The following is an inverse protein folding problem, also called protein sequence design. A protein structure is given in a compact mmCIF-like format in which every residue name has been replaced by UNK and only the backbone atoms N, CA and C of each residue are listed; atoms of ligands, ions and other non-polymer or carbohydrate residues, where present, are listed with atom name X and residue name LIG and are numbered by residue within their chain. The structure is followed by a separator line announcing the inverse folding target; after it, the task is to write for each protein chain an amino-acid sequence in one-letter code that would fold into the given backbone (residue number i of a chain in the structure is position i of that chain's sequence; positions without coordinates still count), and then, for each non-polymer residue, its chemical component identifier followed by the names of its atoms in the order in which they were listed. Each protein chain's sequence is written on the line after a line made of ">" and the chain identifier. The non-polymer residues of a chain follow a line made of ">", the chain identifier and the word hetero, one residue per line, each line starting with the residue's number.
data_IF_225253988069
#
_entry.id   IF_225253988069
#
_cell.length_a   1.000
_cell.length_b   1.000
_cell.length_c   1.000
_cell.angle_alpha   90.00
_cell.angle_beta   90.00
_cell.angle_gamma   90.00
#
_symmetry.space_group_name_H-M   'P 1'
#
loop_
_entity.id
_entity.type
_entity.pdbx_description
1 polymer ?
#
# COMPACT_ATOMS: atom_id res chain seq x y z
N UNK A 1 16.72 -0.71 -23.24
CA UNK A 1 15.14 -0.15 -22.92
C UNK A 1 13.91 -1.06 -22.97
N UNK A 2 13.63 -1.50 -24.41
CA UNK A 2 12.62 -2.58 -24.83
C UNK A 2 12.33 -3.57 -24.17
N UNK A 3 13.91 -4.39 -23.94
CA UNK A 3 13.88 -5.92 -22.52
C UNK A 3 13.60 -5.20 -21.32
N UNK A 4 13.71 -4.79 -20.71
CA UNK A 4 13.34 -4.29 -19.32
C UNK A 4 11.64 -3.63 -19.54
N UNK A 5 11.06 -3.23 -20.09
CA UNK A 5 10.08 -2.77 -20.06
C UNK A 5 9.26 -3.93 -20.34
N UNK A 6 9.35 -5.09 -20.88
CA UNK A 6 8.79 -5.93 -21.40
C UNK A 6 8.62 -7.40 -20.32
N UNK A 7 9.98 -7.42 -19.75
CA UNK A 7 9.87 -8.39 -18.43
C UNK A 7 9.32 -7.14 -17.10
N UNK A 8 9.35 -6.07 -17.27
CA UNK A 8 8.70 -5.61 -15.68
C UNK A 8 7.24 -6.23 -15.82
N UNK A 9 6.95 -5.95 -17.37
CA UNK A 9 5.32 -6.01 -17.63
C UNK A 9 4.62 -7.15 -17.68
N UNK A 10 5.51 -8.16 -17.69
CA UNK A 10 4.99 -9.35 -18.21
C UNK A 10 4.97 -10.00 -16.74
N UNK A 11 5.79 -9.22 -15.80
CA UNK A 11 6.02 -10.23 -14.47
C UNK A 11 5.57 -8.93 -13.83
N UNK A 12 4.76 -7.89 -14.21
CA UNK A 12 4.27 -7.18 -13.12
C UNK A 12 3.56 -6.91 -11.90
N UNK A 13 2.52 -8.51 -12.42
CA UNK A 13 1.69 -8.67 -10.62
C UNK A 13 2.37 -9.42 -9.77
N UNK A 14 3.57 -10.14 -10.26
CA UNK A 14 5.02 -10.67 -9.03
C UNK A 14 5.61 -9.54 -8.64
N UNK A 15 5.79 -8.39 -9.27
CA UNK A 15 6.89 -7.39 -8.77
C UNK A 15 5.64 -6.29 -7.95
N UNK A 16 4.43 -6.13 -7.92
CA UNK A 16 3.43 -5.46 -7.07
C UNK A 16 3.17 -6.43 -6.15
N UNK A 17 3.04 -7.62 -6.43
CA UNK A 17 3.11 -8.47 -4.98
C UNK A 17 4.54 -8.22 -3.99
N UNK A 18 5.55 -8.47 -4.75
CA UNK A 18 6.90 -8.40 -3.89
C UNK A 18 7.04 -7.35 -3.35
N UNK A 19 6.59 -5.64 -4.27
CA UNK A 19 7.00 -4.51 -3.26
C UNK A 19 5.53 -4.38 -2.37
N UNK A 20 4.36 -4.66 -2.43
CA UNK A 20 3.16 -4.93 -1.54
C UNK A 20 3.69 -5.47 -0.31
N UNK A 21 4.04 -7.07 -0.66
CA UNK A 21 4.57 -7.39 0.53
C UNK A 21 5.67 -6.55 1.69
N UNK A 22 6.59 -6.47 0.77
CA UNK A 22 7.87 -5.53 2.04
C UNK A 22 7.27 -3.87 2.46
N UNK A 23 6.41 -3.82 1.80
CA UNK A 23 5.95 -2.29 2.45
C UNK A 23 4.67 -2.90 3.30
N UNK A 24 4.13 -4.15 3.29
CA UNK A 24 3.54 -4.10 4.65
C UNK A 24 4.54 -4.97 5.96
N UNK A 25 5.59 -5.27 5.22
CA UNK A 25 6.51 -5.91 6.44
C UNK A 25 7.32 -4.88 6.61
N UNK A 26 7.56 -3.71 6.26
CA UNK A 26 8.08 -2.85 6.76
C UNK A 26 7.41 -1.66 7.74
N UNK A 27 6.14 -1.26 7.00
CA UNK A 27 4.71 -1.08 8.31
C UNK A 27 5.17 -1.67 9.79
N UNK A 28 5.04 -3.22 9.10
CA UNK A 28 4.92 -4.38 10.82
C UNK A 28 6.19 -4.18 11.18
N UNK A 29 7.52 -4.12 10.82
CA UNK A 29 8.44 -3.71 11.61
C UNK A 29 8.64 -1.95 12.52
N UNK A 30 8.11 -1.42 11.72
CA UNK A 30 8.23 0.04 12.10
C UNK A 30 7.23 0.23 13.36
N UNK A 31 6.01 -0.45 13.25
CA UNK A 31 5.00 -1.08 14.72
C UNK A 31 6.01 -1.84 15.37
N UNK A 32 6.71 -2.81 15.38
CA UNK A 32 7.22 -3.73 16.26
C UNK A 32 8.36 -3.33 16.71
N UNK A 33 9.32 -2.74 15.73
CA UNK A 33 10.61 -2.79 16.26
C UNK A 33 11.05 -1.45 16.58
N UNK A 34 9.88 -0.61 15.64
CA UNK A 34 10.86 1.27 15.66
C UNK A 34 9.79 1.52 16.53
N UNK A 35 8.56 0.86 17.63
CA UNK A 35 7.64 0.99 18.54
C UNK A 35 6.63 2.57 17.86
N UNK A 36 6.59 2.72 16.44
CA UNK A 36 5.79 3.56 16.23
C UNK A 36 4.31 3.14 15.68
N UNK A 37 3.26 3.36 16.79
CA UNK A 37 1.68 2.88 16.21
C UNK A 37 1.13 3.77 15.16
N UNK A 38 0.75 2.98 14.92
CA UNK A 38 -0.30 3.41 13.61
C UNK A 38 -1.18 3.90 13.86
N UNK A 39 -1.31 5.18 13.10
CA UNK A 39 -2.67 5.65 13.27
C UNK A 39 -3.63 5.34 12.64
N UNK A 40 -4.67 5.59 12.30
CA UNK A 40 -6.45 5.13 11.68
C UNK A 40 -5.72 5.31 9.86
N UNK A 41 -5.08 6.53 9.54
CA UNK A 41 -4.56 6.73 7.91
C UNK A 41 -3.91 5.29 7.57
N UNK A 42 -2.96 5.22 8.55
CA UNK A 42 -1.78 4.23 8.20
C UNK A 42 -2.09 2.55 8.40
N UNK A 43 -3.26 2.11 8.70
CA UNK A 43 -4.12 1.21 8.54
C UNK A 43 -4.93 1.32 7.26
N UNK A 44 -6.02 2.11 7.15
CA UNK A 44 -6.28 2.67 5.61
C UNK A 44 -5.33 2.61 4.69
N UNK A 45 -4.23 2.72 4.67
CA UNK A 45 -3.27 2.86 3.38
C UNK A 45 -3.09 0.92 3.56
N UNK A 46 -2.48 0.38 4.59
CA UNK A 46 -2.53 -0.60 4.74
C UNK A 46 -3.30 -2.07 4.10
N UNK A 47 -4.42 -1.52 4.77
CA UNK A 47 -5.50 -2.19 4.07
C UNK A 47 -5.91 -2.45 1.89
N UNK A 48 -4.82 -0.87 1.77
CA UNK A 48 -5.00 -1.32 -0.05
C UNK A 48 -3.71 -2.26 0.10
N UNK A 49 -2.36 -2.19 0.46
CA UNK A 49 -1.53 -3.09 0.08
C UNK A 49 -2.00 -4.68 0.52
N UNK A 50 -2.84 -4.74 0.81
CA UNK A 50 -3.62 -6.38 1.37
C UNK A 50 -4.34 -6.44 0.31
N UNK A 51 -5.22 -6.07 -0.01
CA UNK A 51 -6.01 -5.58 -1.66
C UNK A 51 -4.93 -6.08 -2.59
N UNK A 52 -4.12 -5.01 -2.18
CA UNK A 52 -2.99 -5.39 -3.69
C UNK A 52 -2.55 -6.87 -3.33
N UNK A 53 -2.14 -7.30 -2.59
CA UNK A 53 -1.68 -8.52 -2.31
C UNK A 53 -2.41 -9.60 -2.93
N UNK A 54 -3.55 -9.78 -2.60
CA UNK A 54 -5.11 -10.50 -2.79
C UNK A 54 -4.66 -11.14 -4.54
N UNK A 55 -4.94 -9.46 -5.22
CA UNK A 55 -4.49 -9.82 -6.51
C UNK A 55 -3.62 -9.58 -7.08
N UNK A 56 -2.51 -9.95 -6.95
CA UNK A 56 -1.30 -10.09 -7.27
C UNK A 56 -0.67 -11.04 -6.73
N UNK A 57 -1.24 -11.78 -5.71
CA UNK A 57 -0.97 -13.62 -5.65
C UNK A 57 -1.33 -14.35 -6.53
N UNK A 58 -3.15 -14.25 -6.34
CA UNK A 58 -3.80 -14.69 -7.48
C UNK A 58 -3.01 -14.45 -9.43
N UNK A 59 -2.87 -13.82 -9.48
CA UNK A 59 -2.65 -13.48 -10.86
C UNK A 59 -1.44 -14.11 -10.84
N UNK A 60 -0.44 -13.98 -10.08
CA UNK A 60 0.49 -14.48 -9.93
C UNK A 60 0.67 -15.83 -10.30
N UNK A 61 -0.22 -16.58 -8.92
CA UNK A 61 0.02 -18.54 -9.48
C UNK A 61 -0.81 -18.38 -10.46
N UNK A 62 -1.54 -18.01 -10.84
CA UNK A 62 -2.89 -17.92 -12.45
C UNK A 62 -1.22 -18.23 -13.82
N UNK A 63 -0.51 -17.09 -13.61
CA UNK A 63 0.69 -16.85 -14.89
C UNK A 63 1.37 -18.55 -14.73
N UNK A 64 1.53 -18.38 -13.11
CA UNK A 64 2.69 -19.52 -12.89
C UNK A 64 1.99 -21.41 -13.47
N UNK A 65 1.02 -21.37 -13.24
CA UNK A 65 0.17 -22.45 -13.55
C UNK A 65 -0.38 -22.30 -14.84
N UNK A 66 -0.79 -21.60 -15.59
CA UNK A 66 -0.68 -20.91 -17.03
C UNK A 66 0.47 -21.23 -17.96
N UNK A 67 1.82 -21.78 -17.70
CA UNK A 67 3.07 -21.52 -18.29
C UNK A 67 3.54 -20.32 -18.76
N UNK A 68 2.97 -18.86 -18.21
CA UNK A 68 3.10 -17.72 -18.97
C UNK A 68 2.79 -17.75 -20.47
N UNK A 69 1.97 -18.78 -20.80
CA UNK A 69 1.10 -18.80 -22.50
C UNK A 69 0.46 -17.19 -22.48
N UNK A 70 0.01 -16.86 -21.70
CA UNK A 70 -1.41 -15.59 -22.10
C UNK A 70 -0.52 -14.37 -21.64
N UNK A 71 0.48 -14.44 -21.16
CA UNK A 71 1.17 -13.18 -20.61
C UNK A 71 0.64 -12.48 -18.78
N UNK A 72 1.22 -11.80 -18.27
CA UNK A 72 -0.12 -10.96 -17.39
C UNK A 72 -1.57 -10.76 -17.57
N UNK A 73 -2.37 -10.88 -16.74
CA UNK A 73 -3.68 -10.88 -16.92
C UNK A 73 -3.86 -9.33 -17.12
N UNK A 74 -4.46 -8.68 -17.97
CA UNK A 74 -4.57 -7.34 -18.07
C UNK A 74 -5.70 -6.93 -17.10
N UNK A 75 -6.72 -7.89 -16.61
CA UNK A 75 -7.79 -7.45 -15.97
C UNK A 75 -6.97 -7.20 -15.00
N UNK A 76 -5.92 -7.81 -14.06
CA UNK A 76 -5.18 -8.17 -12.99
C UNK A 76 -4.59 -6.82 -12.48
N UNK A 77 -3.57 -6.75 -13.52
CA UNK A 77 -2.48 -5.30 -13.55
C UNK A 77 -3.51 -4.53 -13.76
N UNK A 78 -4.84 -3.83 -14.54
CA UNK A 78 -5.81 -2.93 -14.20
C UNK A 78 -6.73 -2.80 -12.50
N UNK A 79 -7.17 -3.59 -12.11
CA UNK A 79 -7.65 -4.10 -11.10
C UNK A 79 -6.05 -3.66 -10.01
N UNK A 80 -4.71 -4.06 -10.05
CA UNK A 80 -3.89 -3.59 -9.22
C UNK A 80 -4.16 -1.87 -9.60
N UNK A 81 -3.57 -1.41 -10.87
CA UNK A 81 -3.83 0.27 -10.93
C UNK A 81 -4.57 0.68 -10.12
N UNK A 82 -5.94 0.37 -10.17
CA UNK A 82 -7.62 0.99 -9.62
C UNK A 82 -6.91 0.82 -8.38
N UNK A 83 -6.28 -0.61 -7.26
CA UNK A 83 -6.04 -0.22 -5.57
C UNK A 83 -4.96 0.60 -5.35
N UNK A 84 -4.04 0.80 -6.34
CA UNK A 84 -2.78 1.24 -6.28
C UNK A 84 -3.07 3.28 -5.98
N UNK A 85 -3.91 3.64 -7.13
CA UNK A 85 -4.47 4.58 -7.45
C UNK A 85 -5.48 4.94 -6.27
N UNK A 86 -6.01 3.73 -5.46
CA UNK A 86 -6.78 4.44 -4.25
C UNK A 86 -6.04 4.54 -2.86
N UNK A 87 -4.45 3.90 -3.44
CA UNK A 87 -3.57 4.09 -2.27
C UNK A 87 -2.99 5.59 -2.37
N UNK A 88 -2.62 5.93 -3.64
CA UNK A 88 -2.14 7.22 -3.69
C UNK A 88 -3.47 8.31 -3.31
N UNK A 89 -3.92 7.95 -3.63
CA UNK A 89 -5.07 9.27 -3.23
C UNK A 89 -5.56 9.47 -1.76
N UNK A 90 -5.66 7.84 -0.94
CA UNK A 90 -5.01 8.41 0.87
C UNK A 90 -4.10 8.32 0.92
N UNK A 91 -3.20 7.87 0.13
CA UNK A 91 -1.65 8.52 1.05
C UNK A 91 -1.17 10.62 0.42
N UNK A 92 -1.92 10.47 -0.14
CA UNK A 92 -1.65 12.27 -0.79
C UNK A 92 -2.47 13.07 0.44
N UNK A 93 -3.83 12.37 0.55
CA UNK A 93 -4.86 13.18 1.83
C UNK A 93 -3.88 13.12 2.84
N UNK A 94 -3.34 12.07 3.41
CA UNK A 94 -2.70 12.10 4.78
C UNK A 94 -1.58 12.59 5.12
N UNK A 95 -0.49 12.65 4.07
CA UNK A 95 0.94 13.61 3.96
C UNK A 95 0.19 14.66 3.80
N UNK A 96 -0.94 15.54 3.03
CA UNK A 96 -1.68 16.59 3.28
C UNK A 96 -1.86 17.24 4.17
N UNK A 97 -2.75 16.40 5.15
CA UNK A 97 -2.66 16.38 6.94
C UNK A 97 -1.45 16.76 7.41
N UNK A 98 -0.73 16.03 7.65
CA UNK A 98 0.78 16.00 7.90
C UNK A 98 1.43 17.45 8.03
N UNK A 99 1.03 17.55 6.01
CA UNK A 99 1.86 19.43 5.83
C UNK A 99 0.62 20.50 6.20
N UNK A 100 -0.41 20.11 6.89
CA UNK A 100 -1.25 21.47 7.19
C UNK A 100 -1.86 22.31 6.21
N UNK A 101 -2.04 21.54 4.72
CA UNK A 101 -2.34 21.66 3.71
C UNK A 101 -4.06 21.61 3.37
N UNK A 102 -4.61 20.56 4.69
CA UNK A 102 -5.99 21.35 5.05
C UNK A 102 -6.21 20.29 6.22
N UNK A 103 -7.44 20.05 6.95
CA UNK A 103 -8.08 19.37 8.09
C UNK A 103 -8.19 18.36 7.42
N UNK A 104 -7.40 17.05 8.55
CA UNK A 104 -8.01 15.64 8.35
C UNK A 104 -9.30 15.73 9.20
N UNK A 105 -10.17 14.60 9.16
CA UNK A 105 -11.47 14.01 9.51
C UNK A 105 -11.41 14.55 11.16
N UNK A 106 -12.59 14.31 12.27
CA UNK A 106 -12.21 14.13 13.66
C UNK A 106 -11.99 12.95 13.66
N UNK A 107 -12.18 11.84 12.92
CA UNK A 107 -11.62 10.67 13.46
C UNK A 107 -10.22 10.33 13.48
N UNK A 108 -9.36 11.33 12.58
CA UNK A 108 -7.69 11.26 12.80
C UNK A 108 -7.17 12.13 13.84
N UNK A 109 -8.08 12.62 15.09
CA UNK A 109 -7.85 13.45 15.98
C UNK A 109 -7.35 12.43 17.20
N UNK A 110 -7.99 11.52 17.56
CA UNK A 110 -7.75 10.30 18.24
C UNK A 110 -9.11 10.25 18.96
N UNK A 111 -9.54 9.24 18.02
CA UNK A 111 -10.73 9.02 18.87
C UNK A 111 -11.40 7.36 18.09
N UNK A 112 -11.01 6.30 17.86
CA UNK A 112 -11.51 5.48 17.67
C UNK A 112 -12.67 4.64 18.93
N UNK A 113 -13.84 3.97 18.72
CA UNK A 113 -14.29 3.73 19.46
C UNK A 113 -13.75 3.08 20.85
N UNK A 114 -14.01 3.85 21.79
CA UNK A 114 -12.82 3.36 23.00
C UNK A 114 -13.67 2.59 23.26
N UNK A 115 -14.01 1.17 23.55
CA UNK A 115 -14.55 -0.02 24.27
C UNK A 115 -14.06 0.61 25.91
N UNK A 116 -15.56 0.74 26.51
CA UNK A 116 -15.26 1.20 27.88
C UNK A 116 -14.28 -0.05 29.03
N UNK A 117 -14.50 -1.27 28.40
CA UNK A 117 -13.53 -2.15 28.79
C UNK A 117 -12.23 -2.14 28.82
N UNK A 118 -11.60 -1.42 28.09
CA UNK A 118 -10.05 -0.73 27.50
C UNK A 118 -10.35 0.48 28.53
N UNK A 119 -10.95 1.64 28.12
CA UNK A 119 -10.73 2.90 29.39
C UNK A 119 -10.84 2.09 30.82
N UNK A 120 -11.68 1.14 31.69
CA UNK A 120 -11.44 0.87 32.63
C UNK A 120 -10.43 0.30 32.93
N UNK A 121 -9.69 -0.76 32.13
CA UNK A 121 -8.42 -1.08 32.05
C UNK A 121 -7.16 -0.30 32.42
N UNK A 122 -7.46 0.55 31.22
CA UNK A 122 -6.11 1.88 31.57
C UNK A 122 -6.44 2.76 32.88
N UNK A 123 -7.35 3.07 33.23
CA UNK A 123 -8.01 3.87 34.24
C UNK A 123 -7.56 3.11 35.71
N UNK A 124 -8.07 1.71 35.73
CA UNK A 124 -7.37 0.74 36.64
C UNK A 124 -5.51 0.37 36.90
N UNK A 125 -5.04 0.97 35.64
CA UNK A 125 -3.45 0.53 35.32
C UNK A 125 -3.31 -0.88 34.95
N UNK A 126 -4.25 -1.49 34.25
CA UNK A 126 -4.22 -2.80 34.55
C UNK A 126 -4.36 -3.24 32.73
N UNK A 127 -4.66 -2.28 32.38
CA UNK A 127 -4.64 -2.25 30.91
C UNK A 127 -3.41 -1.58 29.60
N UNK A 128 -2.87 -2.40 28.99
CA UNK A 128 -2.19 -1.69 27.88
C UNK A 128 -2.47 -0.08 27.68
N UNK A 129 -1.32 0.59 27.76
CA UNK A 129 -1.34 2.29 27.18
C UNK A 129 -1.58 1.87 26.22
N UNK A 130 -2.44 1.70 24.80
CA UNK A 130 -2.86 1.93 23.47
C UNK A 130 -2.43 3.54 23.31
N UNK A 131 -0.85 3.71 22.72
CA UNK A 131 -0.52 4.65 22.48
C UNK A 131 -1.09 5.65 20.79
N UNK A 132 -2.49 5.95 21.28
CA UNK A 132 -3.56 6.58 19.84
C UNK A 132 -2.48 7.94 19.06
N UNK A 133 -2.42 7.13 18.30
CA UNK A 133 -0.92 7.78 17.30
C UNK A 133 -2.10 9.16 16.18
N UNK A 134 -1.84 10.18 16.30
CA UNK A 134 -2.95 10.56 15.18
C UNK A 134 -2.40 11.05 13.47
N UNK A 135 -3.19 11.19 13.23
CA UNK A 135 -2.77 10.96 11.11
C UNK A 135 -2.27 12.55 11.04
N UNK A 136 -1.78 13.53 11.24
CA UNK A 136 -1.76 15.02 11.54
C UNK A 136 -0.17 14.62 11.86
N UNK A 137 0.04 13.80 12.99
CA UNK A 137 1.57 14.48 13.46
C UNK A 137 2.63 13.20 12.75
N UNK A 138 3.50 14.01 12.17
CA UNK A 138 4.74 12.83 11.58
C UNK A 138 5.55 12.34 12.84
N UNK A 139 5.70 11.40 12.61
CA UNK A 139 6.31 10.24 13.41
C UNK A 139 7.11 9.66 13.08
N UNK A 140 7.91 10.01 11.93
CA UNK A 140 8.69 9.37 11.22
C UNK A 140 9.55 9.83 9.70
N UNK A 141 10.46 10.43 9.88
CA UNK A 141 10.82 11.39 8.14
C UNK A 141 12.25 10.43 7.99
N UNK A 142 12.14 10.29 6.51
CA UNK A 142 13.69 10.39 5.87
C UNK A 142 13.68 10.78 4.45
N UNK A 143 14.45 11.07 4.63
CA UNK A 143 14.94 12.42 3.34
C UNK A 143 14.32 13.25 2.60
N UNK A 144 13.58 14.17 4.23
CA UNK A 144 13.01 15.36 4.11
C UNK A 144 11.34 14.26 3.84
N UNK A 145 10.38 13.40 3.70
CA UNK A 145 9.60 13.01 3.62
C UNK A 145 9.15 12.32 5.42
N UNK A 146 7.84 12.22 4.96
CA UNK A 146 6.83 11.32 6.36
C UNK A 146 6.57 9.84 5.85
N UNK A 147 6.87 9.02 6.41
CA UNK A 147 6.01 7.59 5.82
C UNK A 147 4.56 7.73 4.95
N UNK A 148 3.82 8.99 5.54
CA UNK A 148 2.44 8.90 4.61
C UNK A 148 3.52 9.83 2.70
N UNK A 149 4.15 10.65 3.01
CA UNK A 149 4.59 10.97 1.82
C UNK A 149 5.71 9.94 1.19
N UNK A 150 6.29 9.31 1.26
CA UNK A 150 7.05 8.69 0.97
C UNK A 150 6.18 6.87 0.39
N UNK A 151 5.02 6.85 1.06
CA UNK A 151 3.67 5.73 0.64
C UNK A 151 3.17 6.41 -0.41
N UNK A 152 3.04 7.65 -0.52
CA UNK A 152 1.82 8.36 -1.62
C UNK A 152 3.02 8.33 -2.94
N UNK A 153 4.15 8.50 -3.12
CA UNK A 153 5.40 8.47 -3.87
C UNK A 153 5.34 6.55 -4.62
N UNK A 154 5.31 6.10 -4.01
CA UNK A 154 5.35 4.78 -3.86
C UNK A 154 4.30 4.27 -4.65
N UNK A 155 3.29 4.47 -4.05
CA UNK A 155 1.63 4.27 -4.31
C UNK A 155 1.34 4.75 -5.75
N UNK A 156 1.82 6.11 -6.35
CA UNK A 156 1.51 6.64 -7.59
C UNK A 156 2.28 5.73 -8.55
N UNK A 157 3.26 5.30 -7.88
CA UNK A 157 4.61 4.65 -9.04
C UNK A 157 3.89 3.45 -9.50
N UNK A 158 3.54 3.19 -8.29
CA UNK A 158 2.73 1.36 -8.48
C UNK A 158 1.36 1.53 -9.26
N UNK A 159 0.40 2.41 -9.57
CA UNK A 159 -0.50 2.83 -10.26
C UNK A 159 -0.14 3.13 -11.35
N UNK A 160 0.96 3.91 -12.05
CA UNK A 160 1.60 4.46 -13.13
C UNK A 160 2.04 3.04 -13.37
N UNK A 161 2.90 2.09 -13.45
CA UNK A 161 3.24 1.13 -13.50
C UNK A 161 2.50 -0.11 -14.00
N UNK A 162 1.32 -0.05 -13.08
CA UNK A 162 0.24 -1.27 -13.21
C UNK A 162 -0.69 -0.88 -15.00
N UNK A 163 -1.24 0.75 -14.67
CA UNK A 163 -1.49 1.02 -15.86
C UNK A 163 -0.79 0.48 -17.34
N UNK A 164 0.44 0.93 -16.92
CA UNK A 164 1.38 0.60 -18.43
C UNK A 164 1.64 -0.74 -18.54
N UNK A 165 0.93 -1.76 -17.77
CA UNK A 165 1.19 -3.36 -17.67
C UNK A 165 -0.01 -3.56 -18.54
N UNK A 166 -1.05 -3.18 -17.75
CA UNK A 166 -2.84 -3.20 -18.15
C UNK A 166 -3.12 -2.90 -19.59
N UNK A 167 -1.87 -1.86 -20.08
CA UNK A 167 -2.25 -1.18 -21.75
C UNK A 167 -1.37 -1.78 -22.35
N UNK A 168 -0.92 -2.97 -22.14
CA UNK A 168 0.90 -3.40 -22.96
C UNK A 168 -0.25 -3.93 -24.32
N UNK A 169 0.34 -3.97 -25.91
CA UNK A 169 -0.34 -4.31 -26.58
C UNK A 169 -0.31 -5.95 -26.93
N UNK A 170 -1.45 -6.44 -27.62
CA UNK A 170 -1.41 -8.03 -28.10
C UNK A 170 -0.07 -8.82 -28.37
N UNK A 171 0.70 -8.26 -29.68
CA UNK A 171 1.47 -8.70 -30.44
C UNK A 171 2.55 -8.70 -29.43
N UNK A 172 3.08 -8.23 -28.76
CA UNK A 172 4.60 -8.32 -27.56
C UNK A 172 3.91 -9.92 -26.85
N UNK A 173 3.48 -10.33 -27.47
CA UNK A 173 2.74 -12.45 -26.82
C UNK A 173 3.50 -12.90 -27.26
N UNK A 174 3.92 -12.67 -29.18
CA UNK A 174 4.20 -14.12 -29.88
C UNK A 174 5.79 -14.35 -29.07
N UNK A 175 6.21 -15.80 -28.65
CA UNK A 175 7.68 -15.73 -29.00
C UNK A 175 7.99 -15.60 -30.82
N UNK A 176 8.93 -14.63 -30.82
CA UNK A 176 8.97 -15.15 -32.23
C UNK A 176 9.71 -16.45 -32.66
N UNK A 177 9.68 -17.58 -33.33
CA UNK A 177 10.18 -18.62 -33.78
C UNK A 177 11.81 -18.77 -33.97
#
# INVERSE_FOLDING_TARGET
>A
MRGLYRLLTRWWTAFALAISLALLGAAHAFERFGGLAPCNLCLKQREVYWGAVAIALTATLWHLVSRGSRGTPRIAAFLLAVVFTTGAVTAVFHFGGEMKWWDLPATCAGGGSVDLESMAALALGTGPIERVAMCDAVTWRFAGLSMAGWNALISIALAVFSLLAAKRPKDARAPRP
#
